data_IF_970343511681
#
_entry.id   IF_970343511681
#
_cell.length_a   1.000
_cell.length_b   1.000
_cell.length_c   1.000
_cell.angle_alpha   90.00
_cell.angle_beta   90.00
_cell.angle_gamma   90.00
#
_symmetry.space_group_name_H-M   'P 1'
#
loop_
_entity.id
_entity.type
_entity.pdbx_description
1 polymer ?
#
# COMPACT_ATOMS: atom_id res chain seq x y z
N UNK A 1 8.72 -2.91 -4.69
CA UNK A 1 8.74 -4.35 -3.50
C UNK A 1 8.88 -3.73 -2.44
N UNK A 2 8.17 -3.92 -1.30
CA UNK A 2 8.94 -3.74 0.10
C UNK A 2 9.71 -5.00 0.34
N UNK A 3 11.09 -4.62 1.37
CA UNK A 3 11.76 -5.49 2.27
C UNK A 3 10.69 -6.00 3.16
N UNK A 4 10.27 -7.04 2.49
CA UNK A 4 9.81 -7.94 3.69
C UNK A 4 10.45 -8.32 4.98
N UNK A 5 11.68 -8.85 5.07
CA UNK A 5 12.77 -9.27 5.85
C UNK A 5 12.77 -7.85 7.22
N UNK A 6 12.82 -6.70 6.58
CA UNK A 6 12.92 -5.59 7.71
C UNK A 6 11.79 -5.26 8.00
N UNK A 7 10.56 -5.92 7.65
CA UNK A 7 8.83 -5.88 8.24
C UNK A 7 8.79 -6.10 9.01
N UNK A 8 9.01 -7.52 8.94
CA UNK A 8 9.17 -8.79 10.10
C UNK A 8 9.70 -8.07 11.42
N UNK A 9 11.38 -8.09 11.24
CA UNK A 9 12.00 -7.40 12.09
C UNK A 9 11.54 -6.66 12.97
N UNK A 10 11.06 -5.26 12.64
CA UNK A 10 10.57 -4.29 13.16
C UNK A 10 9.07 -4.74 13.84
N UNK A 11 8.32 -5.40 12.84
CA UNK A 11 7.02 -5.92 13.68
C UNK A 11 7.24 -7.07 15.35
N UNK A 12 7.99 -7.94 14.90
CA UNK A 12 8.45 -8.68 16.30
C UNK A 12 9.11 -7.52 16.94
N UNK A 13 10.46 -6.93 16.94
CA UNK A 13 10.52 -5.76 17.62
C UNK A 13 9.65 -4.83 18.50
N UNK A 14 8.49 -4.76 17.87
CA UNK A 14 7.62 -3.94 18.26
C UNK A 14 6.82 -4.85 19.41
N UNK A 15 6.46 -6.07 19.06
CA UNK A 15 5.21 -6.93 20.04
C UNK A 15 6.13 -6.81 21.32
N UNK A 16 7.38 -7.28 21.12
CA UNK A 16 8.12 -8.02 22.05
C UNK A 16 7.76 -7.47 23.67
N UNK A 17 7.83 -6.27 23.73
CA UNK A 17 7.26 -5.73 25.00
C UNK A 17 6.28 -5.82 25.69
N UNK A 18 5.13 -6.46 24.91
CA UNK A 18 4.02 -6.09 25.17
C UNK A 18 3.00 -7.47 25.53
N UNK A 19 3.80 -8.75 24.87
CA UNK A 19 3.17 -10.14 25.08
C UNK A 19 2.28 -10.26 23.93
N UNK A 20 2.27 -9.28 22.72
CA UNK A 20 1.95 -10.07 21.33
C UNK A 20 2.33 -10.31 20.38
N UNK A 21 1.91 -11.09 19.41
CA UNK A 21 2.87 -11.92 18.32
C UNK A 21 2.88 -10.93 17.24
N UNK A 22 3.64 -11.03 16.26
CA UNK A 22 3.46 -10.48 15.11
C UNK A 22 3.07 -11.52 14.18
N UNK A 23 1.54 -11.37 13.30
CA UNK A 23 1.45 -11.72 12.28
C UNK A 23 2.08 -11.86 10.92
N UNK A 24 3.32 -12.43 10.59
CA UNK A 24 4.40 -12.22 9.66
C UNK A 24 3.78 -12.88 8.22
N UNK A 25 2.10 -13.19 7.96
CA UNK A 25 1.46 -13.86 6.85
C UNK A 25 2.05 -12.88 5.55
N UNK A 26 1.78 -13.86 4.29
CA UNK A 26 2.63 -13.24 3.30
C UNK A 26 0.94 -13.02 2.13
N UNK A 27 0.42 -12.65 2.40
CA UNK A 27 -0.62 -12.06 0.97
C UNK A 27 -0.96 -11.87 -0.38
N UNK A 28 0.49 -11.36 -0.79
CA UNK A 28 1.12 -11.71 -2.12
C UNK A 28 0.58 -12.22 -3.14
N UNK A 29 0.47 -13.44 -2.87
CA UNK A 29 -0.29 -14.92 -3.59
C UNK A 29 -1.74 -13.91 -4.38
N UNK A 30 -2.15 -13.46 -3.34
CA UNK A 30 -3.99 -13.15 -3.60
C UNK A 30 -3.48 -11.43 -4.12
N UNK A 31 -2.72 -11.16 -4.13
CA UNK A 31 -3.02 -9.38 -4.40
C UNK A 31 -3.37 -9.19 -6.15
N UNK A 32 -3.37 -10.16 -7.17
CA UNK A 32 -3.44 -9.63 -8.01
C UNK A 32 -5.47 -9.74 -8.24
N UNK A 33 -5.37 -11.48 -7.75
CA UNK A 33 -7.45 -11.20 -7.50
C UNK A 33 -8.04 -10.35 -7.26
N UNK A 34 -7.49 -9.89 -5.74
CA UNK A 34 -7.83 -8.76 -4.41
C UNK A 34 -7.95 -7.40 -6.00
N UNK A 35 -6.93 -7.02 -6.52
CA UNK A 35 -7.14 -6.12 -7.10
C UNK A 35 -7.93 -6.06 -8.78
N UNK A 36 -8.44 -7.58 -9.32
CA UNK A 36 -8.79 -7.76 -10.16
C UNK A 36 -10.86 -7.26 -9.54
N UNK A 37 -10.95 -8.31 -8.27
CA UNK A 37 -11.86 -7.91 -7.66
C UNK A 37 -12.40 -6.62 -7.25
N UNK A 38 -11.34 -5.34 -7.14
CA UNK A 38 -11.46 -4.19 -6.80
C UNK A 38 -11.91 -3.43 -7.85
N UNK A 39 -11.66 -3.92 -8.68
CA UNK A 39 -11.83 -3.20 -9.64
C UNK A 39 -13.14 -3.36 -10.65
N UNK A 40 -13.48 -4.66 -10.19
CA UNK A 40 -15.08 -5.41 -10.68
C UNK A 40 -16.32 -4.42 -9.46
N UNK A 41 -15.78 -4.29 -8.44
CA UNK A 41 -16.85 -3.95 -7.29
C UNK A 41 -16.65 -2.50 -7.51
N UNK A 42 -15.62 -1.77 -7.95
CA UNK A 42 -15.78 -0.44 -8.35
C UNK A 42 -15.50 0.44 -7.10
N UNK A 43 -14.37 -0.58 -6.14
CA UNK A 43 -13.99 -0.07 -5.06
C UNK A 43 -12.68 1.18 -5.59
N UNK A 44 -13.00 2.18 -4.82
CA UNK A 44 -11.66 3.08 -5.10
C UNK A 44 -10.34 2.17 -4.81
N UNK A 45 -9.29 3.02 -5.92
CA UNK A 45 -7.86 2.43 -5.68
C UNK A 45 -6.86 2.99 -5.75
N UNK A 46 -6.21 3.51 -4.33
CA UNK A 46 -5.15 4.39 -4.14
C UNK A 46 -4.39 4.46 -5.28
N UNK A 47 -3.66 5.42 -6.24
CA UNK A 47 -2.44 5.50 -7.14
C UNK A 47 -1.56 5.67 -6.59
N UNK A 48 -1.25 6.41 -5.43
CA UNK A 48 0.04 7.00 -4.76
C UNK A 48 -0.47 7.00 -3.38
N UNK A 49 0.20 7.55 -2.37
CA UNK A 49 0.37 7.12 -0.86
C UNK A 49 -0.41 8.13 -0.41
N UNK A 50 -0.28 9.52 -0.69
CA UNK A 50 -0.53 10.64 -0.38
C UNK A 50 0.40 11.83 -0.45
N UNK A 51 1.30 11.19 -0.34
CA UNK A 51 3.06 11.53 0.05
C UNK A 51 3.55 12.04 -1.20
N UNK A 52 4.32 13.07 -1.10
CA UNK A 52 4.98 13.84 -2.58
C UNK A 52 5.77 12.99 -3.13
N UNK A 53 6.57 12.07 -1.92
CA UNK A 53 7.68 10.90 -2.25
C UNK A 53 6.70 10.11 -3.66
N UNK A 54 5.31 8.94 -2.91
CA UNK A 54 4.87 8.27 -3.33
C UNK A 54 4.16 9.05 -5.21
N UNK A 55 3.58 10.14 -4.89
CA UNK A 55 2.76 11.22 -5.74
C UNK A 55 4.55 11.18 -7.04
N UNK A 56 5.51 12.19 -6.53
CA UNK A 56 6.34 11.95 -8.01
C UNK A 56 6.89 10.20 -8.43
N UNK A 57 6.94 9.31 -7.69
CA UNK A 57 7.47 8.00 -7.69
C UNK A 57 6.09 7.31 -8.73
N UNK A 58 5.23 7.64 -8.67
CA UNK A 58 3.84 7.02 -9.50
C UNK A 58 3.62 7.25 -10.69
N UNK A 59 2.75 6.13 -11.09
CA UNK A 59 3.02 5.90 -12.68
C UNK A 59 2.21 6.70 -13.65
N UNK A 60 1.32 7.25 -12.40
CA UNK A 60 0.08 7.73 -12.65
C UNK A 60 -0.18 9.23 -12.25
N UNK A 61 1.10 9.81 -11.83
CA UNK A 61 1.46 11.01 -11.71
C UNK A 61 0.93 12.12 -12.79
N UNK A 62 0.93 12.59 -13.81
CA UNK A 62 0.17 13.47 -14.49
C UNK A 62 -1.54 13.09 -14.50
N UNK A 63 -1.78 12.19 -14.34
CA UNK A 63 -3.05 12.01 -13.88
C UNK A 63 -3.60 12.04 -12.51
N UNK A 64 -2.88 11.91 -11.69
CA UNK A 64 -3.17 12.39 -10.26
C UNK A 64 -3.45 13.84 -10.31
N UNK A 65 -1.93 14.19 -11.02
CA UNK A 65 -2.23 16.03 -11.07
C UNK A 65 -3.31 16.65 -11.32
N UNK A 66 -3.74 16.10 -12.47
CA UNK A 66 -5.01 16.56 -13.42
C UNK A 66 -6.26 16.47 -12.62
N UNK A 67 -6.54 15.15 -12.06
CA UNK A 67 -7.24 15.36 -11.15
C UNK A 67 -7.30 15.94 -9.69
N UNK A 68 -5.99 16.59 -9.24
CA UNK A 68 -6.30 17.66 -7.96
C UNK A 68 -6.59 18.77 -8.61
N UNK A 69 -5.85 18.99 -9.89
CA UNK A 69 -6.53 20.43 -10.13
C UNK A 69 -7.89 20.43 -10.76
N UNK A 70 -8.61 19.78 -10.44
CA UNK A 70 -10.32 20.19 -10.82
C UNK A 70 -11.11 19.82 -9.45
N UNK A 71 -10.03 19.96 -8.21
CA UNK A 71 -10.81 19.83 -6.67
C UNK A 71 -10.59 21.20 -5.90
N UNK A 72 -9.72 22.19 -7.10
CA UNK A 72 -9.06 23.27 -6.64
C UNK A 72 -10.23 24.45 -7.51
#
# INVERSE_FOLDING_TARGET
YQDRDSIIEAGEAAVAAYGLEFEAHDWREQYRHGQELARQLGLYRQKYCGCIVSLEASKYYEKICAEHAKLI
#
